data_IF_131858050903
#
_entry.id   IF_131858050903
#
_cell.length_a   1.000
_cell.length_b   1.000
_cell.length_c   1.000
_cell.angle_alpha   90.00
_cell.angle_beta   90.00
_cell.angle_gamma   90.00
#
_symmetry.space_group_name_H-M   'P 1'
#
loop_
_entity.id
_entity.type
_entity.pdbx_description
1 polymer ?
#
# COMPACT_ATOMS: atom_id res chain seq x y z
N UNK A 1 2.08 44.59 -12.57
CA UNK A 1 2.68 43.79 -13.13
C UNK A 1 3.45 42.67 -12.77
N UNK A 2 4.18 42.49 -11.18
CA UNK A 2 5.07 41.65 -10.69
C UNK A 2 4.32 40.28 -10.65
N UNK A 3 3.14 40.32 -10.26
CA UNK A 3 2.13 39.41 -9.57
C UNK A 3 2.33 38.87 -11.15
N UNK A 4 2.01 39.66 -11.89
CA UNK A 4 1.76 38.68 -13.49
C UNK A 4 2.75 37.56 -13.79
N UNK A 5 3.87 38.54 -13.94
CA UNK A 5 5.36 37.50 -14.58
C UNK A 5 5.59 36.56 -13.27
N UNK A 6 5.41 36.90 -12.53
CA UNK A 6 5.57 35.63 -11.19
C UNK A 6 5.09 34.26 -11.73
N UNK A 7 3.47 34.57 -11.90
CA UNK A 7 2.61 33.73 -12.30
C UNK A 7 3.00 32.97 -13.85
N UNK A 8 2.82 33.72 -14.22
CA UNK A 8 3.27 33.23 -16.12
C UNK A 8 5.15 32.53 -16.18
N UNK A 9 5.89 32.92 -15.32
CA UNK A 9 6.67 32.23 -15.07
C UNK A 9 7.16 30.81 -14.50
N UNK A 10 6.11 31.03 -13.54
CA UNK A 10 5.44 29.67 -12.61
C UNK A 10 4.97 28.49 -13.50
N UNK A 11 4.27 29.01 -14.07
CA UNK A 11 3.09 28.44 -15.33
C UNK A 11 3.87 27.69 -16.17
N UNK A 12 5.07 28.35 -16.58
CA UNK A 12 5.85 27.77 -17.76
C UNK A 12 7.35 27.02 -17.32
N UNK A 13 7.59 27.15 -15.67
CA UNK A 13 8.05 26.23 -14.87
C UNK A 13 7.49 24.85 -14.82
N UNK A 14 5.98 24.62 -14.52
CA UNK A 14 4.89 23.68 -14.39
C UNK A 14 4.62 23.12 -15.97
N UNK A 15 5.18 23.83 -16.82
CA UNK A 15 4.86 23.10 -18.31
C UNK A 15 6.27 22.18 -18.44
N UNK A 16 7.10 23.33 -18.05
CA UNK A 16 8.43 21.88 -18.90
C UNK A 16 8.30 20.43 -17.74
N UNK A 17 8.15 20.90 -16.54
CA UNK A 17 8.01 19.62 -15.44
C UNK A 17 7.25 18.66 -16.05
N UNK A 18 6.00 18.97 -16.64
CA UNK A 18 5.10 18.25 -17.13
C UNK A 18 5.74 17.02 -18.45
N UNK A 19 6.26 18.18 -19.26
CA UNK A 19 6.71 17.56 -20.29
C UNK A 19 8.08 16.71 -20.07
N UNK A 20 8.70 16.73 -19.08
CA UNK A 20 10.09 16.18 -18.83
C UNK A 20 9.12 14.69 -18.40
N UNK A 21 8.45 14.58 -17.18
CA UNK A 21 7.39 13.34 -17.02
C UNK A 21 6.91 12.75 -17.73
N UNK A 22 6.14 13.47 -18.85
CA UNK A 22 5.78 12.79 -20.12
C UNK A 22 7.02 12.09 -20.91
N UNK A 23 8.36 12.69 -21.45
CA UNK A 23 9.28 11.78 -21.53
C UNK A 23 9.73 10.62 -21.00
N UNK A 24 9.74 10.84 -19.90
CA UNK A 24 10.21 9.49 -18.98
C UNK A 24 9.15 8.80 -19.18
N UNK A 25 7.65 9.01 -18.86
CA UNK A 25 6.91 7.62 -19.45
C UNK A 25 7.41 7.20 -21.04
N UNK A 26 7.03 7.85 -21.55
CA UNK A 26 7.74 7.76 -23.41
C UNK A 26 8.93 6.85 -23.08
N UNK A 27 9.96 6.84 -22.43
CA UNK A 27 11.30 6.50 -21.84
C UNK A 27 11.42 5.27 -21.43
N UNK A 28 10.00 4.77 -20.93
CA UNK A 28 9.77 3.77 -20.15
C UNK A 28 9.41 2.28 -21.24
N UNK A 29 9.24 2.55 -22.47
CA UNK A 29 9.13 1.72 -23.32
C UNK A 29 10.48 1.26 -24.57
N UNK A 30 11.30 1.46 -23.74
CA UNK A 30 12.64 1.54 -24.31
C UNK A 30 13.13 0.11 -24.33
N UNK A 31 13.46 -0.66 -25.79
CA UNK A 31 14.38 -1.91 -25.86
C UNK A 31 15.48 -2.09 -24.49
N UNK A 32 16.29 -1.62 -24.73
CA UNK A 32 17.02 -1.48 -23.68
C UNK A 32 16.62 -1.53 -21.92
N UNK A 33 17.38 -2.68 -21.18
CA UNK A 33 17.10 -2.87 -19.75
C UNK A 33 17.74 -1.32 -18.94
N UNK A 34 18.89 -0.80 -19.68
CA UNK A 34 19.82 0.07 -19.02
C UNK A 34 18.86 1.17 -18.96
N UNK A 35 17.97 1.45 -19.72
CA UNK A 35 17.48 3.10 -20.53
C UNK A 35 16.43 3.09 -19.11
N UNK A 36 15.44 1.50 -19.58
CA UNK A 36 14.47 1.33 -18.01
C UNK A 36 14.85 1.57 -16.83
N UNK A 37 15.67 1.14 -16.42
CA UNK A 37 16.82 1.17 -15.16
C UNK A 37 16.68 2.86 -14.97
N UNK A 38 17.47 3.89 -15.87
CA UNK A 38 17.64 5.37 -15.74
C UNK A 38 16.06 5.88 -15.64
N UNK A 39 15.67 5.42 -16.08
CA UNK A 39 13.86 6.49 -15.97
C UNK A 39 13.54 6.21 -14.68
N UNK A 40 13.85 5.05 -14.16
CA UNK A 40 13.43 5.02 -12.87
C UNK A 40 14.01 5.45 -12.32
N UNK A 41 15.44 5.96 -11.81
CA UNK A 41 16.41 6.72 -10.93
C UNK A 41 16.08 8.16 -11.09
N UNK A 42 15.34 8.61 -12.43
CA UNK A 42 15.00 9.72 -12.79
C UNK A 42 13.66 10.00 -12.31
N UNK A 43 12.94 9.27 -12.19
CA UNK A 43 11.72 10.02 -11.34
C UNK A 43 11.89 9.67 -9.91
N UNK A 44 12.76 8.74 -9.55
CA UNK A 44 13.40 9.16 -7.88
C UNK A 44 14.13 10.52 -7.72
N UNK A 45 14.74 10.71 -8.60
CA UNK A 45 15.43 12.05 -8.24
C UNK A 45 14.41 13.21 -8.78
N UNK A 46 13.57 13.09 -9.42
CA UNK A 46 12.93 14.09 -9.65
C UNK A 46 11.34 14.32 -8.80
N UNK A 47 11.08 13.17 -8.28
CA UNK A 47 10.23 12.87 -7.00
C UNK A 47 10.59 13.90 -5.92
N UNK A 48 12.02 13.67 -5.48
CA UNK A 48 12.15 14.63 -4.52
C UNK A 48 11.82 16.25 -4.31
N UNK A 49 11.86 16.82 -5.70
CA UNK A 49 11.33 18.04 -6.10
C UNK A 49 9.71 18.50 -6.32
N UNK A 50 8.99 17.39 -6.81
CA UNK A 50 7.98 17.56 -7.03
C UNK A 50 7.32 15.90 -6.94
N UNK A 51 6.96 15.20 -5.97
CA UNK A 51 6.37 13.90 -5.43
C UNK A 51 4.95 14.00 -6.11
N UNK A 52 4.04 14.90 -5.48
CA UNK A 52 2.71 14.70 -6.43
C UNK A 52 2.28 15.15 -7.62
N UNK A 53 3.26 15.91 -8.11
CA UNK A 53 3.13 15.89 -9.90
C UNK A 53 3.65 14.52 -10.72
N UNK A 54 4.87 14.06 -9.89
CA UNK A 54 5.35 12.91 -10.51
C UNK A 54 4.00 11.62 -10.47
N UNK A 55 3.94 11.46 -8.97
CA UNK A 55 3.13 10.27 -8.67
C UNK A 55 1.38 10.10 -9.67
N UNK A 56 1.08 11.66 -9.90
CA UNK A 56 -0.49 11.97 -9.98
C UNK A 56 -0.31 11.40 -11.77
N UNK A 57 0.56 11.99 -12.24
CA UNK A 57 1.01 11.74 -13.84
C UNK A 57 0.99 10.44 -13.81
N UNK A 58 2.08 10.20 -13.32
CA UNK A 58 2.29 7.98 -13.79
C UNK A 58 0.93 7.41 -13.59
N UNK A 59 -0.09 7.88 -12.18
CA UNK A 59 -1.39 6.97 -11.81
C UNK A 59 -2.43 7.17 -12.84
N UNK A 60 -2.26 8.74 -13.71
CA UNK A 60 -3.30 9.01 -14.63
C UNK A 60 -3.01 8.41 -15.73
N UNK A 61 -1.59 7.81 -16.16
CA UNK A 61 -1.10 7.26 -17.69
C UNK A 61 -1.70 5.91 -17.48
N UNK A 62 -1.56 5.34 -16.21
CA UNK A 62 -1.69 3.78 -16.00
C UNK A 62 -3.19 3.51 -16.30
N UNK A 63 -3.78 4.57 -15.62
CA UNK A 63 -5.84 4.65 -15.59
C UNK A 63 -5.65 4.41 -17.51
N UNK A 64 -5.39 5.61 -17.73
CA UNK A 64 -5.91 6.30 -19.12
C UNK A 64 -5.90 4.86 -19.96
N UNK A 65 -4.72 4.71 -19.81
CA UNK A 65 -3.98 3.11 -21.21
C UNK A 65 -4.55 1.93 -20.06
N UNK A 66 -5.29 1.21 -20.81
CA UNK A 66 -6.39 -0.40 -20.58
C UNK A 66 -4.54 -0.70 -20.78
N UNK A 67 -4.95 -2.34 -19.55
CA UNK A 67 -3.62 -3.41 -19.63
C UNK A 67 -3.73 -4.31 -20.86
N UNK A 68 -5.00 -3.89 -21.47
CA UNK A 68 -4.84 -5.18 -22.67
C UNK A 68 -4.18 -4.53 -24.22
N UNK A 69 -3.96 -3.22 -23.93
CA UNK A 69 -3.62 -1.94 -24.87
C UNK A 69 -1.79 -1.67 -24.91
N UNK A 70 -1.41 -1.67 -23.65
CA UNK A 70 -0.21 -0.92 -23.41
C UNK A 70 1.05 -1.85 -23.15
N UNK A 71 2.28 -1.25 -23.84
CA UNK A 71 2.96 -2.65 -23.31
C UNK A 71 3.66 -2.94 -22.04
N UNK A 72 3.84 -4.12 -21.56
CA UNK A 72 3.70 -5.21 -20.36
C UNK A 72 5.34 -4.19 -19.63
N UNK A 73 6.58 -4.49 -20.44
CA UNK A 73 7.44 -3.79 -19.86
C UNK A 73 7.07 -2.13 -19.40
N UNK A 74 6.29 -1.58 -20.21
CA UNK A 74 6.41 -0.39 -20.00
C UNK A 74 5.23 -0.22 -18.53
N UNK A 75 5.01 -0.69 -18.65
CA UNK A 75 3.71 -0.87 -17.26
C UNK A 75 4.47 -1.17 -15.84
N UNK A 76 5.33 -2.19 -16.03
CA UNK A 76 6.07 -2.98 -15.41
C UNK A 76 7.29 -1.55 -14.65
N UNK A 77 7.71 -1.01 -15.63
CA UNK A 77 8.53 -0.23 -14.88
C UNK A 77 7.97 1.34 -14.39
N UNK A 78 6.83 1.87 -14.42
CA UNK A 78 6.03 2.89 -14.27
C UNK A 78 5.42 2.00 -12.69
N UNK A 79 5.08 0.95 -12.62
CA UNK A 79 4.50 0.67 -11.24
C UNK A 79 5.57 0.70 -10.41
N UNK A 80 6.92 -0.05 -11.01
CA UNK A 80 8.44 -0.05 -10.07
C UNK A 80 8.65 1.24 -9.91
N UNK A 81 8.81 2.33 -10.53
CA UNK A 81 8.70 4.27 -10.62
C UNK A 81 7.93 4.30 -9.24
N UNK A 82 6.92 4.01 -9.60
CA UNK A 82 5.77 4.40 -8.31
C UNK A 82 6.32 4.15 -6.99
N UNK A 83 6.43 2.62 -6.90
CA UNK A 83 6.61 1.97 -5.42
C UNK A 83 8.03 2.37 -5.09
N UNK A 84 8.99 2.59 -5.90
CA UNK A 84 10.77 3.20 -5.50
C UNK A 84 10.25 4.79 -5.30
N UNK A 85 9.48 5.54 -5.92
CA UNK A 85 9.17 6.95 -5.40
C UNK A 85 8.62 6.84 -3.71
N UNK A 86 7.33 6.37 -3.86
CA UNK A 86 6.85 6.34 -2.88
C UNK A 86 7.59 6.12 -1.16
N UNK A 87 8.07 4.79 -1.50
CA UNK A 87 9.35 4.09 -0.51
C UNK A 87 10.50 5.02 -0.12
N UNK A 88 10.67 5.69 -1.16
CA UNK A 88 11.94 7.19 -0.81
C UNK A 88 11.44 8.42 -0.13
N UNK A 89 10.28 8.64 -0.20
CA UNK A 89 10.03 9.73 -0.23
C UNK A 89 8.93 10.72 0.49
N UNK A 90 7.87 9.15 0.84
CA UNK A 90 6.67 9.04 1.45
C UNK A 90 6.72 8.92 3.07
N UNK A 91 6.54 9.79 3.78
CA UNK A 91 5.78 10.26 5.41
C UNK A 91 4.81 9.90 5.27
N UNK A 92 3.84 9.51 6.53
CA UNK A 92 2.97 8.94 6.30
C UNK A 92 1.97 10.40 6.04
N UNK A 93 1.94 11.26 5.71
CA UNK A 93 1.63 12.24 5.60
C UNK A 93 1.13 13.20 4.65
N UNK A 94 1.87 12.82 3.68
CA UNK A 94 2.85 13.62 2.25
C UNK A 94 1.85 13.69 1.06
N UNK A 95 1.20 12.49 0.95
CA UNK A 95 0.18 12.26 -0.34
C UNK A 95 -1.33 12.41 0.22
N UNK A 96 -2.15 12.98 -0.74
CA UNK A 96 -3.67 13.64 -0.91
C UNK A 96 -4.25 12.19 -0.66
N UNK A 97 -5.84 11.96 -0.20
CA UNK A 97 -5.96 10.90 -0.23
C UNK A 97 -6.35 10.30 -1.61
N UNK A 98 -7.30 11.08 -2.69
CA UNK A 98 -7.32 11.09 -3.65
C UNK A 98 -6.33 10.57 -4.59
N UNK A 99 -4.90 10.98 -4.27
CA UNK A 99 -3.77 10.94 -5.20
C UNK A 99 -3.81 9.15 -4.73
N UNK A 100 -3.40 9.02 -3.78
CA UNK A 100 -3.12 7.79 -3.00
C UNK A 100 -4.58 6.40 -3.35
N UNK A 101 -5.75 7.16 -3.66
CA UNK A 101 -7.05 6.27 -4.06
C UNK A 101 -6.55 5.74 -5.40
N UNK A 102 -6.16 6.92 -6.70
CA UNK A 102 -5.41 6.51 -8.02
C UNK A 102 -5.01 5.70 -7.92
N UNK A 103 -3.59 5.93 -7.42
CA UNK A 103 -2.55 4.97 -7.21
C UNK A 103 -3.19 3.29 -7.23
N UNK A 104 -3.83 3.52 -5.96
CA UNK A 104 -4.75 1.83 -5.53
C UNK A 104 -5.41 1.04 -6.75
N UNK A 105 -6.23 1.97 -7.01
CA UNK A 105 -7.06 2.01 -8.19
C UNK A 105 -5.90 1.10 -9.65
N UNK A 106 -5.26 1.84 -10.18
CA UNK A 106 -4.21 1.77 -10.88
C UNK A 106 -3.55 0.34 -11.00
N UNK A 107 -2.88 0.50 -9.53
CA UNK A 107 -2.34 -1.01 -9.29
C UNK A 107 -3.12 -2.07 -9.36
N UNK A 108 -4.40 -1.97 -9.02
CA UNK A 108 -5.75 -3.37 -8.38
C UNK A 108 -6.17 -3.32 -10.24
N UNK A 109 -6.09 -2.34 -11.08
CA UNK A 109 -6.45 -2.61 -12.37
C UNK A 109 -5.46 -3.77 -13.30
N UNK A 110 -4.25 -3.44 -13.05
CA UNK A 110 -3.02 -4.16 -12.92
C UNK A 110 -2.77 -5.61 -12.96
N UNK A 111 -3.39 -5.72 -11.25
CA UNK A 111 -3.37 -7.12 -11.18
C UNK A 111 -4.37 -7.89 -11.52
N UNK A 112 -5.47 -7.30 -11.67
CA UNK A 112 -6.71 -7.98 -12.04
C UNK A 112 -6.29 -8.34 -13.75
N UNK A 113 -5.64 -7.70 -14.76
CA UNK A 113 -5.46 -8.12 -16.00
C UNK A 113 -4.34 -9.13 -16.20
N UNK A 114 -3.40 -9.30 -14.89
CA UNK A 114 -2.12 -10.62 -15.35
C UNK A 114 -2.96 -12.05 -15.11
N UNK A 115 -2.91 -12.65 -15.54
CA UNK A 115 -3.18 -13.86 -15.54
C UNK A 115 -2.01 -14.88 -15.03
N UNK A 116 -1.14 -14.65 -15.39
CA UNK A 116 0.18 -15.13 -15.46
C UNK A 116 1.38 -15.12 -13.82
N UNK A 117 0.94 -16.14 -12.47
CA UNK A 117 1.43 -16.14 -11.54
C UNK A 117 3.22 -15.51 -11.90
N UNK A 118 3.96 -15.78 -12.79
CA UNK A 118 5.37 -15.59 -12.92
C UNK A 118 5.63 -14.65 -13.60
N UNK A 119 4.33 -13.48 -13.55
CA UNK A 119 4.58 -12.12 -14.45
C UNK A 119 5.51 -11.46 -13.39
N UNK A 120 6.50 -10.12 -14.03
CA UNK A 120 7.15 -9.60 -13.11
C UNK A 120 6.35 -8.29 -13.02
N UNK A 121 5.11 -7.98 -14.08
CA UNK A 121 4.42 -6.87 -14.10
C UNK A 121 3.11 -7.02 -13.07
N UNK A 122 2.52 -8.07 -13.27
CA UNK A 122 1.57 -8.55 -12.09
C UNK A 122 2.15 -8.27 -10.68
N UNK A 123 3.73 -8.74 -10.13
CA UNK A 123 4.47 -9.29 -8.97
C UNK A 123 4.75 -7.13 -8.68
N UNK A 124 4.98 -6.46 -9.53
CA UNK A 124 5.52 -5.21 -9.76
C UNK A 124 4.07 -4.38 -9.29
N UNK A 125 2.83 -4.59 -9.94
CA UNK A 125 1.79 -4.29 -9.65
C UNK A 125 1.11 -4.44 -8.10
N UNK A 126 1.22 -5.74 -7.50
CA UNK A 126 1.07 -6.59 -6.10
C UNK A 126 2.06 -5.71 -5.39
N UNK A 127 3.22 -5.04 -5.47
CA UNK A 127 4.28 -4.69 -4.71
C UNK A 127 3.40 -3.26 -4.15
N UNK A 128 3.37 -2.56 -5.43
CA UNK A 128 3.20 -1.22 -5.37
C UNK A 128 1.81 -1.45 -4.46
N UNK A 129 0.27 -1.79 -5.01
CA UNK A 129 -0.65 -2.04 -4.01
C UNK A 129 -0.69 -2.08 -2.58
N UNK A 130 0.23 -3.32 -2.33
CA UNK A 130 0.55 -3.46 -0.77
C UNK A 130 1.34 -2.37 0.19
N UNK A 131 2.08 -1.72 -0.80
CA UNK A 131 2.65 -0.70 0.26
C UNK A 131 1.80 0.59 -0.05
N UNK A 132 0.90 0.98 -1.13
CA UNK A 132 -0.22 1.80 -0.77
C UNK A 132 -1.15 1.67 -0.24
N UNK A 133 -1.25 0.45 -0.12
CA UNK A 133 -2.69 -0.21 1.23
C UNK A 133 -2.24 0.08 2.45
N UNK A 134 -0.65 -0.18 2.93
CA UNK A 134 -0.26 -0.22 4.21
C UNK A 134 -0.27 1.68 4.59
N UNK A 135 -0.01 2.63 3.56
CA UNK A 135 0.06 3.85 3.90
C UNK A 135 -1.89 4.30 3.75
N UNK A 136 -2.32 3.76 3.48
CA UNK A 136 -3.50 4.13 3.90
C UNK A 136 -4.52 3.09 3.71
N UNK A 137 -5.00 1.93 4.66
CA UNK A 137 -5.43 0.88 4.96
C UNK A 137 -7.38 0.61 4.84
N UNK A 138 -7.55 2.23 4.75
CA UNK A 138 -8.67 2.19 5.28
C UNK A 138 -9.96 2.73 3.75
N UNK A 139 -8.98 2.90 2.45
CA UNK A 139 -9.15 2.65 1.23
C UNK A 139 -8.86 1.48 0.67
N UNK A 140 -7.47 1.33 1.31
CA UNK A 140 -6.38 0.05 0.15
C UNK A 140 -7.53 -1.66 0.57
N UNK A 141 -7.85 -1.57 1.97
CA UNK A 141 -8.59 -2.97 2.34
C UNK A 141 -9.69 -3.22 1.55
N UNK A 142 -10.81 -2.20 1.69
CA UNK A 142 -11.92 -2.44 1.00
C UNK A 142 -11.91 -2.70 -0.35
N UNK A 143 -10.91 -2.19 -1.31
CA UNK A 143 -11.20 -2.21 -2.34
C UNK A 143 -10.42 -3.72 -2.66
N UNK A 144 -9.55 -4.13 -1.81
CA UNK A 144 -8.83 -5.56 -2.44
C UNK A 144 -9.95 -6.40 -1.66
N UNK A 145 -11.15 -6.50 -0.55
CA UNK A 145 -12.21 -7.22 -0.03
C UNK A 145 -12.95 -7.35 -1.47
N UNK A 146 -13.02 -6.31 -1.97
CA UNK A 146 -13.86 -6.15 -3.26
C UNK A 146 -13.72 -6.78 -4.29
N UNK A 147 -12.20 -6.87 -4.40
CA UNK A 147 -12.06 -7.81 -5.51
C UNK A 147 -12.53 -9.29 -5.72
N UNK A 148 -12.50 -9.66 -4.48
CA UNK A 148 -12.71 -11.36 -3.85
C UNK A 148 -13.95 -11.18 -4.07
N UNK A 149 -14.26 -12.72 -5.19
CA UNK A 149 -15.44 -12.48 -5.56
C UNK A 149 -16.52 -12.98 -4.34
N UNK A 150 -17.91 -12.30 -4.38
CA UNK A 150 -18.68 -12.84 -3.03
C UNK A 150 -19.39 -14.14 -3.60
N UNK A 151 -19.58 -15.08 -4.66
CA UNK A 151 -20.16 -16.29 -5.08
C UNK A 151 -19.14 -17.22 -5.10
N UNK A 152 -19.06 -18.29 -4.76
CA UNK A 152 -18.57 -19.61 -4.58
C UNK A 152 -18.09 -19.85 -5.60
N UNK A 153 -18.67 -19.72 -7.25
CA UNK A 153 -18.27 -19.96 -8.07
C UNK A 153 -17.41 -18.96 -9.10
N UNK A 154 -16.93 -17.60 -8.09
CA UNK A 154 -16.03 -16.76 -8.72
C UNK A 154 -14.43 -17.38 -8.79
N UNK A 155 -13.82 -17.13 -9.61
CA UNK A 155 -12.69 -17.29 -9.50
C UNK A 155 -11.35 -16.09 -9.08
N UNK A 156 -11.02 -16.11 -8.00
CA UNK A 156 -10.16 -15.05 -7.49
C UNK A 156 -8.72 -14.85 -8.25
N UNK A 157 -8.53 -13.62 -8.45
CA UNK A 157 -7.43 -13.40 -9.31
C UNK A 157 -5.94 -13.76 -8.35
N UNK A 158 -5.09 -14.68 -9.37
CA UNK A 158 -3.99 -15.00 -8.10
C UNK A 158 -3.20 -13.52 -7.65
N UNK A 159 -3.21 -12.55 -8.31
CA UNK A 159 -2.71 -11.54 -7.44
C UNK A 159 -3.38 -10.67 -5.97
N UNK A 160 -4.39 -10.67 -6.35
CA UNK A 160 -5.41 -10.30 -5.26
C UNK A 160 -5.23 -11.51 -4.16
N UNK A 161 -4.71 -12.68 -4.34
CA UNK A 161 -4.54 -13.46 -2.56
C UNK A 161 -3.24 -13.11 -2.45
N UNK A 162 -2.68 -13.38 -3.49
CA UNK A 162 -1.12 -12.46 -2.99
C UNK A 162 -0.83 -11.46 -2.51
N UNK A 163 -1.53 -10.47 -2.87
CA UNK A 163 -1.42 -9.11 -1.93
C UNK A 163 -2.01 -8.89 -0.56
N UNK A 164 -3.25 -9.89 -0.89
CA UNK A 164 -3.98 -9.98 1.03
C UNK A 164 -2.88 -10.99 1.74
N UNK A 165 -2.08 -12.16 1.45
CA UNK A 165 -1.14 -12.61 1.73
C UNK A 165 0.30 -11.59 1.92
N UNK A 166 0.79 -10.85 1.35
CA UNK A 166 1.94 -10.17 1.61
C UNK A 166 1.25 -9.05 2.42
N UNK A 167 0.18 -8.32 2.43
CA UNK A 167 -0.48 -6.98 3.39
C UNK A 167 -0.46 -8.24 4.92
N UNK A 168 -0.92 -9.20 4.99
CA UNK A 168 -0.92 -9.95 6.41
C UNK A 168 0.24 -10.00 6.81
N UNK A 169 1.51 -10.27 5.78
CA UNK A 169 2.84 -10.25 6.73
C UNK A 169 3.18 -9.23 6.95
N UNK A 170 2.92 -8.46 6.14
CA UNK A 170 3.51 -6.53 6.45
C UNK A 170 3.07 -5.97 7.56
N UNK A 171 1.77 -6.03 7.53
CA UNK A 171 0.77 -4.85 8.52
C UNK A 171 -0.30 -5.71 8.72
N UNK A 172 0.01 -7.07 10.30
CA UNK A 172 -1.52 -7.92 10.34
C UNK A 172 -1.96 -7.02 11.14
N UNK A 173 -1.70 -6.14 11.98
CA UNK A 173 -2.98 -5.36 12.96
C UNK A 173 -3.44 -4.04 12.08
N UNK A 174 -2.56 -3.85 11.03
CA UNK A 174 -4.20 -2.82 10.54
C UNK A 174 -4.93 -3.94 9.26
N UNK A 175 -4.61 -4.33 9.22
CA UNK A 175 -5.57 -5.66 8.16
C UNK A 175 -6.81 -6.46 9.41
N UNK A 176 -6.61 -6.37 10.62
CA UNK A 176 -7.43 -6.47 11.82
C UNK A 176 -8.91 -6.25 11.11
N UNK A 177 -9.37 -4.56 11.55
CA UNK A 177 -10.53 -4.02 11.35
C UNK A 177 -11.25 -4.46 10.26
N UNK A 178 -10.91 -5.08 8.97
CA UNK A 178 -11.25 -6.06 8.20
C UNK A 178 -11.64 -7.45 7.85
N UNK A 179 -11.02 -8.08 8.96
CA UNK A 179 -10.61 -9.82 9.04
C UNK A 179 -11.87 -9.96 9.15
N UNK A 180 -13.04 -9.71 9.88
CA UNK A 180 -14.71 -10.45 9.74
C UNK A 180 -14.90 -10.57 8.49
N UNK A 181 -15.13 -9.34 7.12
CA UNK A 181 -15.24 -9.28 6.17
C UNK A 181 -14.76 -10.23 5.14
N UNK A 182 -13.07 -10.07 5.28
CA UNK A 182 -12.41 -10.54 4.61
C UNK A 182 -12.63 -12.19 4.40
N UNK A 183 -13.06 -12.42 6.05
CA UNK A 183 -13.25 -14.22 6.40
C UNK A 183 -15.04 -14.40 5.54
N UNK A 184 -15.72 -13.42 5.57
CA UNK A 184 -17.03 -13.78 4.97
C UNK A 184 -16.48 -14.17 3.41
N UNK A 185 -16.25 -13.78 2.90
CA UNK A 185 -15.58 -13.68 1.44
C UNK A 185 -14.65 -14.78 1.03
N UNK A 186 -13.63 -15.13 1.78
CA UNK A 186 -13.09 -16.27 1.49
C UNK A 186 -13.33 -17.48 2.00
N UNK A 187 -14.05 -17.80 3.06
CA UNK A 187 -14.71 -18.60 3.10
C UNK A 187 -16.11 -19.41 2.63
N UNK A 188 -16.70 -19.00 1.90
CA UNK A 188 -17.16 -19.65 0.74
C UNK A 188 -16.16 -20.42 -0.36
N UNK A 189 -15.61 -19.60 -0.84
CA UNK A 189 -14.34 -19.85 -2.01
C UNK A 189 -13.14 -21.19 -1.56
N UNK A 190 -12.91 -21.50 -0.62
CA UNK A 190 -12.33 -22.38 0.19
C UNK A 190 -12.63 -23.99 -0.88
N UNK A 191 -13.96 -24.19 -0.97
CA UNK A 191 -14.65 -25.38 -1.21
C UNK A 191 -14.11 -25.44 -2.66
N UNK A 192 -14.20 -24.91 -3.58
CA UNK A 192 -13.97 -24.52 -5.36
C UNK A 192 -13.15 -24.06 -5.49
N UNK A 193 -11.83 -23.83 -4.92
CA UNK A 193 -10.62 -24.15 -5.29
C UNK A 193 -9.73 -25.20 -5.84
N UNK A 194 -9.85 -25.64 -7.27
CA UNK A 194 -9.47 -26.98 -7.46
C UNK A 194 -8.26 -26.81 -7.89
N UNK A 195 -7.75 -26.03 -8.69
CA UNK A 195 -6.31 -26.24 -9.20
C UNK A 195 -5.70 -25.77 -7.94
N UNK A 196 -4.11 -26.64 -8.21
CA UNK A 196 -3.04 -26.48 -7.02
C UNK A 196 -2.33 -25.12 -6.91
N UNK A 197 -2.08 -24.13 -8.32
CA UNK A 197 -1.81 -22.67 -7.58
C UNK A 197 -2.34 -22.12 -6.84
N UNK A 198 -3.73 -21.63 -7.06
CA UNK A 198 -4.83 -20.65 -6.25
C UNK A 198 -4.82 -21.34 -5.37
N UNK A 199 -4.53 -23.21 -4.93
CA UNK A 199 -4.96 -23.70 -3.53
C UNK A 199 -3.54 -22.80 -3.02
N UNK A 200 -2.30 -23.46 -3.77
CA UNK A 200 -1.30 -22.66 -2.53
C UNK A 200 -1.34 -21.35 -2.68
N UNK A 201 -1.67 -20.05 -3.25
CA UNK A 201 -1.63 -18.56 -2.86
C UNK A 201 -3.07 -18.92 -1.93
N UNK A 202 -4.09 -19.31 -1.86
CA UNK A 202 -5.36 -19.55 -1.02
C UNK A 202 -4.73 -19.73 0.72
N UNK A 203 -4.10 -20.84 0.66
CA UNK A 203 -3.52 -21.33 1.86
C UNK A 203 -2.45 -20.23 2.45
N UNK A 204 -1.52 -19.83 2.06
CA UNK A 204 -0.69 -18.02 1.91
C UNK A 204 -1.52 -17.12 2.80
N UNK A 205 -2.69 -16.84 2.11
CA UNK A 205 -3.20 -16.05 2.11
C UNK A 205 -4.37 -16.37 3.71
N UNK A 206 -4.54 -17.62 3.83
CA UNK A 206 -5.24 -17.66 5.31
C UNK A 206 -4.21 -17.92 5.98
N UNK A 207 -2.86 -18.82 5.99
CA UNK A 207 -1.95 -18.58 6.53
C UNK A 207 -1.81 -17.16 7.38
N UNK A 208 -1.35 -16.29 6.24
CA UNK A 208 -1.28 -14.57 6.77
C UNK A 208 -2.64 -13.96 7.75
N UNK A 209 -3.91 -14.47 7.40
CA UNK A 209 -4.73 -14.19 7.80
C UNK A 209 -5.07 -14.42 9.82
N UNK A 210 -4.70 -15.73 9.76
CA UNK A 210 -4.36 -16.24 11.29
C UNK A 210 -3.08 -15.80 11.97
N UNK A 211 -2.42 -15.50 11.29
CA UNK A 211 -0.91 -14.75 11.77
C UNK A 211 -1.64 -13.41 12.06
N UNK A 212 -2.20 -12.97 11.86
CA UNK A 212 -2.37 -11.58 11.96
C UNK A 212 -3.57 -11.49 13.11
N UNK A 213 -4.53 -12.44 12.83
CA UNK A 213 -5.09 -13.09 14.33
C UNK A 213 -4.49 -12.93 15.66
N UNK A 214 -3.68 -13.60 15.74
CA UNK A 214 -2.75 -13.71 16.60
C UNK A 214 -2.20 -12.78 16.95
N UNK A 215 -1.46 -12.00 15.92
CA UNK A 215 -0.86 -10.60 16.64
C UNK A 215 -1.89 -9.55 17.40
N UNK A 216 -3.15 -9.74 16.89
CA UNK A 216 -4.10 -9.09 17.37
C UNK A 216 -4.04 -9.67 19.05
N UNK A 217 -4.62 -10.77 18.80
CA UNK A 217 -4.59 -11.22 20.21
C UNK A 217 -3.65 -11.14 21.80
N UNK A 218 -2.31 -10.83 20.75
CA UNK A 218 -1.22 -10.94 21.49
C UNK A 218 -1.04 -9.14 21.92
N UNK A 219 -1.32 -8.29 20.89
CA UNK A 219 -1.80 -6.93 20.97
C UNK A 219 -2.86 -6.83 22.56
N UNK A 220 -3.29 -7.08 22.33
CA UNK A 220 -4.99 -6.60 23.51
C UNK A 220 -4.56 -7.69 25.28
N UNK A 221 -3.83 -8.69 24.81
CA UNK A 221 -3.37 -9.39 25.64
C UNK A 221 -2.52 -8.48 26.46
N UNK A 222 -1.56 -7.44 25.88
CA UNK A 222 -0.13 -7.09 26.09
C UNK A 222 -0.86 -5.49 27.06
N UNK A 223 -1.84 -4.99 26.11
CA UNK A 223 -3.01 -3.48 26.64
C UNK A 223 -3.90 -4.10 27.92
N UNK A 224 -3.87 -5.39 27.96
CA UNK A 224 -4.87 -6.06 29.31
C UNK A 224 -4.21 -5.83 30.80
N UNK A 225 -2.55 -6.29 30.19
CA UNK A 225 -1.57 -6.09 31.39
C UNK A 225 -0.82 -4.68 31.03
N UNK A 226 -1.04 -3.64 30.47
CA UNK A 226 -0.36 -2.31 30.64
C UNK A 226 -1.21 -1.38 31.17
N UNK A 227 -2.52 -2.03 31.67
CA UNK A 227 -3.71 -1.27 32.26
C UNK A 227 -3.20 -1.30 33.69
N UNK A 228 -2.08 -0.57 34.43
CA UNK A 228 -2.19 -0.66 36.41
C UNK A 228 -2.87 -0.92 37.12
N UNK A 229 -4.46 -0.65 36.37
CA UNK A 229 -5.53 -0.30 37.05
C UNK A 229 -6.42 -1.79 37.12
N UNK A 230 -5.98 -2.60 36.63
CA UNK A 230 -6.87 -4.31 36.42
C UNK A 230 -5.99 -5.32 37.39
N UNK A 231 -4.71 -4.48 38.71
CA UNK A 231 -4.57 -5.04 39.61
C UNK A 231 -4.02 -4.77 40.76
N UNK A 232 -5.14 -4.07 41.84
CA UNK A 232 -5.12 -3.70 43.22
C UNK A 232 -6.76 -4.22 44.05
N UNK A 233 -5.93 -5.29 43.81
CA UNK A 233 -6.24 -6.30 44.74
C UNK A 233 -4.68 -7.08 45.34
N UNK A 234 -4.22 -6.87 46.35
CA UNK A 234 -2.72 -7.35 46.64
C UNK A 234 -1.88 -6.84 46.42
N UNK A 235 -1.36 -5.79 46.70
CA UNK A 235 -0.34 -5.51 46.90
C UNK A 235 0.41 -3.77 47.88
N UNK A 236 -0.09 -4.33 49.45
CA UNK A 236 0.69 -3.13 49.74
C UNK A 236 2.25 -3.21 50.30
N UNK A 237 2.94 -2.21 50.28
CA UNK A 237 4.37 -1.91 50.48
C UNK A 237 5.42 -2.21 49.45
N UNK A 238 5.91 -0.87 49.03
CA UNK A 238 7.74 -0.73 49.14
C UNK A 238 7.47 1.47 48.56
N UNK A 239 7.65 1.65 49.54
CA UNK A 239 8.17 3.29 48.95
C UNK A 239 9.69 3.09 48.34
N UNK A 240 10.29 3.92 47.62
CA UNK A 240 11.16 4.51 47.22
C UNK A 240 11.64 4.99 45.85
N UNK A 241 11.74 6.58 46.61
CA UNK A 241 12.40 7.77 45.32
C UNK A 241 11.97 8.17 44.03
N UNK A 242 12.05 9.43 44.05
CA UNK A 242 12.40 10.37 42.75
C UNK A 242 13.27 10.38 42.01
N UNK A 243 13.42 10.67 41.19
CA UNK A 243 14.29 12.03 40.46
C UNK A 243 13.34 12.12 38.68
N UNK A 244 13.31 13.24 38.30
CA UNK A 244 12.49 14.00 37.91
C UNK A 244 13.17 14.35 36.01
N UNK A 245 12.02 14.12 34.90
CA UNK A 245 11.95 15.10 34.04
C UNK A 245 12.40 15.08 32.51
N UNK A 246 12.16 14.42 31.36
CA UNK A 246 12.03 15.15 30.55
C UNK A 246 11.53 14.81 29.47
N UNK A 247 10.88 15.90 29.04
CA UNK A 247 9.81 15.78 28.20
C UNK A 247 9.70 16.75 26.65
N UNK A 248 9.02 16.10 25.95
CA UNK A 248 9.18 15.24 24.75
C UNK A 248 9.49 15.45 23.38
N UNK A 249 9.84 14.72 22.29
CA UNK A 249 9.66 14.76 20.88
C UNK A 249 8.81 13.79 20.51
N UNK A 250 7.44 14.02 19.91
CA UNK A 250 6.10 13.53 19.83
C UNK A 250 6.45 13.13 18.68
N UNK A 251 6.67 12.12 18.55
CA UNK A 251 7.29 11.05 17.59
C UNK A 251 6.23 10.41 17.13
N UNK A 252 4.84 9.76 16.88
CA UNK A 252 4.16 8.99 17.23
C UNK A 252 4.57 7.34 17.15
N UNK A 253 5.04 6.70 18.09
CA UNK A 253 5.19 5.20 18.22
C UNK A 253 4.69 4.60 17.25
N UNK A 254 5.01 3.71 16.85
CA UNK A 254 3.77 2.50 16.08
C UNK A 254 2.40 1.76 16.23
N UNK A 255 2.55 2.00 18.31
CA UNK A 255 1.79 2.01 18.79
C UNK A 255 1.25 2.66 19.50
N UNK A 256 1.31 4.10 19.14
CA UNK A 256 0.15 4.98 18.68
C UNK A 256 -0.72 5.00 17.72
N UNK A 257 -0.29 4.51 16.48
CA UNK A 257 -0.78 4.64 15.50
C UNK A 257 -1.76 3.19 14.90
N UNK A 258 -1.14 2.05 16.04
CA UNK A 258 -2.51 1.08 15.79
C UNK A 258 -3.35 1.06 16.85
N UNK A 259 -3.32 2.51 18.40
CA UNK A 259 -4.31 2.54 18.95
C UNK A 259 -5.12 3.36 18.60
N UNK A 260 -4.44 4.17 17.59
CA UNK A 260 -5.56 5.03 16.58
C UNK A 260 -6.41 4.55 15.85
N UNK A 261 -5.95 3.74 14.91
CA UNK A 261 -6.67 2.75 13.90
C UNK A 261 -7.67 1.74 14.61
N UNK A 262 -7.46 0.98 15.72
CA UNK A 262 -8.47 0.32 16.56
C UNK A 262 -9.31 1.14 17.26
N UNK A 263 -9.28 2.33 17.62
CA UNK A 263 -10.24 3.00 18.69
C UNK A 263 -11.27 3.99 17.53
N UNK A 264 -10.89 3.64 16.08
CA UNK A 264 -11.61 4.60 15.08
C UNK A 264 -12.55 3.43 14.46
N UNK A 265 -12.46 1.77 15.05
CA UNK A 265 -13.31 0.90 14.12
C UNK A 265 -14.07 0.64 15.24
#
# INVERSE_FOLDING_TARGET
>A
SFCTLLVCAFDKMRDVAEKAVATFIAAADDSNADVRDQVLQSFRIYAGKDLSGVVISIADWLLNHKPSSSPEKQREVLLKSLLEVLKAHVSVDTLPAATTEKVLKAALGDMLAVSELSSSWGQAATALFVHTCDLNPSAGMPMLIDAVPSSAGGTTPFYVLNALADFAAAAPLRMAPHLKELLKRLVPLLGTVKQENPRMLFSRALRGIGTAVIHLERFHNRERHADPAAGTEDAEAAEGDEDAATMPTEQLTPRSQACQYLRAS
#
